data_IF_182408564722
#
_entry.id   IF_182408564722
#
_cell.length_a   1.000
_cell.length_b   1.000
_cell.length_c   1.000
_cell.angle_alpha   90.00
_cell.angle_beta   90.00
_cell.angle_gamma   90.00
#
_symmetry.space_group_name_H-M   'P 1'
#
loop_
_entity.id
_entity.type
_entity.pdbx_description
1 polymer ?
#
# COMPACT_ATOMS: atom_id res chain seq x y z
N UNK A 1 1.31 -16.18 9.38
CA UNK A 1 0.42 -17.05 10.15
C UNK A 1 0.12 -16.89 11.73
N UNK A 2 -1.22 -16.50 11.79
CA UNK A 2 -1.71 -16.76 13.47
C UNK A 2 -1.98 -18.10 13.71
N UNK A 3 -2.21 -18.53 15.37
CA UNK A 3 -2.32 -19.73 15.72
C UNK A 3 -4.17 -20.20 15.44
N UNK A 4 -4.90 -19.73 14.72
CA UNK A 4 -5.92 -19.96 14.63
C UNK A 4 -7.16 -19.75 15.52
N UNK A 5 -6.93 -19.81 16.45
CA UNK A 5 -8.02 -19.80 18.22
C UNK A 5 -8.13 -18.62 18.46
N UNK A 6 -7.15 -17.50 18.55
CA UNK A 6 -7.45 -16.45 19.21
C UNK A 6 -8.28 -15.53 18.92
N UNK A 7 -8.54 -14.96 19.38
CA UNK A 7 -10.05 -13.81 19.38
C UNK A 7 -9.76 -12.54 17.75
N UNK A 8 -8.43 -12.43 17.79
CA UNK A 8 -8.34 -11.73 16.35
C UNK A 8 -8.43 -12.54 15.36
N UNK A 9 -7.75 -13.94 15.45
CA UNK A 9 -8.25 -15.19 13.94
C UNK A 9 -9.58 -15.30 13.73
N UNK A 10 -10.59 -15.31 15.18
CA UNK A 10 -11.69 -16.03 14.90
C UNK A 10 -12.64 -14.37 14.57
N UNK A 11 -12.10 -13.34 14.36
CA UNK A 11 -12.70 -11.77 14.40
C UNK A 11 -12.43 -11.60 13.10
N UNK A 12 -11.72 -12.30 12.22
CA UNK A 12 -11.32 -12.30 10.92
C UNK A 12 -9.87 -10.86 10.88
N UNK A 13 -9.16 -11.10 11.83
CA UNK A 13 -8.29 -9.94 11.97
C UNK A 13 -6.84 -10.56 12.35
N UNK A 14 -6.49 -11.39 11.32
CA UNK A 14 -5.47 -12.38 11.71
C UNK A 14 -4.23 -11.79 11.56
N UNK A 15 -4.12 -10.58 10.95
CA UNK A 15 -2.94 -9.96 10.56
C UNK A 15 -2.44 -9.32 11.68
N UNK A 16 -3.15 -8.86 12.59
CA UNK A 16 -3.33 -8.32 14.09
C UNK A 16 -2.73 -9.28 15.23
N UNK A 17 -2.35 -10.26 14.89
CA UNK A 17 -2.27 -11.23 15.90
C UNK A 17 -0.74 -11.32 16.49
N UNK A 18 -0.30 -11.29 17.78
CA UNK A 18 1.24 -10.96 18.29
C UNK A 18 2.01 -11.79 17.58
N UNK A 19 1.63 -12.82 18.58
CA UNK A 19 2.28 -14.49 18.32
C UNK A 19 2.52 -14.86 17.10
N UNK A 20 3.09 -14.50 15.74
CA UNK A 20 2.75 -14.81 14.33
C UNK A 20 3.90 -15.12 14.17
N UNK A 21 3.74 -16.35 13.12
CA UNK A 21 5.10 -17.02 12.23
C UNK A 21 5.24 -16.65 11.02
N UNK A 22 5.78 -15.30 10.63
CA UNK A 22 6.09 -14.79 9.45
C UNK A 22 7.11 -15.74 8.33
N UNK A 23 7.04 -15.77 7.17
CA UNK A 23 8.27 -16.21 6.51
C UNK A 23 8.81 -15.08 5.92
N UNK A 24 9.84 -15.62 6.42
CA UNK A 24 11.25 -14.54 6.13
C UNK A 24 11.76 -13.61 6.91
N UNK A 25 11.16 -13.85 7.66
CA UNK A 25 11.31 -12.89 9.56
C UNK A 25 11.57 -13.96 10.63
N UNK A 26 10.69 -14.81 11.14
CA UNK A 26 10.73 -15.83 11.90
C UNK A 26 10.34 -17.02 11.76
N UNK A 27 10.66 -17.26 10.22
CA UNK A 27 10.32 -18.40 10.03
C UNK A 27 11.37 -18.15 8.55
N UNK A 28 11.42 -19.66 7.81
CA UNK A 28 12.54 -19.13 6.81
C UNK A 28 11.50 -19.27 5.19
N UNK A 29 11.53 -18.59 4.42
CA UNK A 29 11.10 -17.60 3.61
C UNK A 29 11.14 -18.09 2.36
N UNK A 30 10.50 -17.82 0.82
CA UNK A 30 10.29 -17.93 -0.24
C UNK A 30 11.62 -17.13 -1.37
N UNK A 31 12.34 -16.64 -0.57
CA UNK A 31 13.84 -16.15 -1.46
C UNK A 31 14.88 -17.75 -1.83
N UNK A 32 13.58 -18.94 -2.53
CA UNK A 32 14.75 -19.76 -2.81
C UNK A 32 13.87 -20.50 -3.67
N UNK A 33 13.63 -21.58 -4.90
CA UNK A 33 13.15 -22.38 -6.01
C UNK A 33 12.04 -23.16 -4.62
N UNK A 34 12.39 -23.31 -3.63
CA UNK A 34 11.17 -24.05 -2.89
C UNK A 34 10.64 -23.44 -1.32
N UNK A 35 10.04 -23.40 -0.93
CA UNK A 35 9.58 -23.11 0.34
C UNK A 35 8.45 -24.23 0.83
N UNK A 36 8.25 -24.13 2.39
CA UNK A 36 7.45 -24.99 2.95
C UNK A 36 6.81 -23.91 3.57
N UNK A 37 4.97 -24.30 3.62
CA UNK A 37 4.16 -23.32 4.11
C UNK A 37 2.91 -24.47 4.68
N UNK A 38 2.91 -23.68 5.56
CA UNK A 38 1.25 -23.97 6.24
C UNK A 38 -0.11 -24.07 5.06
N UNK A 39 -0.35 -25.30 4.78
CA UNK A 39 -1.49 -25.39 3.95
C UNK A 39 -2.87 -24.18 4.30
N UNK A 40 -3.32 -24.62 5.18
CA UNK A 40 -4.07 -22.91 6.19
C UNK A 40 -4.11 -21.85 6.07
N UNK A 41 -3.02 -21.86 5.45
CA UNK A 41 -2.57 -20.45 5.58
C UNK A 41 -2.45 -19.71 3.88
N UNK A 42 -2.04 -20.89 2.72
CA UNK A 42 -2.01 -21.09 1.47
C UNK A 42 -3.12 -20.26 0.94
N UNK A 43 -3.28 -19.26 -0.13
CA UNK A 43 -4.16 -18.61 -1.08
C UNK A 43 -3.49 -19.17 -2.32
N UNK A 44 -4.60 -19.78 -2.91
CA UNK A 44 -4.39 -20.37 -4.68
C UNK A 44 -4.66 -19.02 -5.31
N UNK A 45 -3.22 -18.86 -5.69
CA UNK A 45 -3.39 -17.85 -6.84
C UNK A 45 -4.35 -18.64 -8.12
N UNK A 46 -5.20 -17.19 -8.56
CA UNK A 46 -5.86 -17.54 -9.91
C UNK A 46 -5.36 -17.86 -11.25
N UNK A 47 -5.96 -19.02 -11.87
CA UNK A 47 -5.67 -19.66 -13.26
C UNK A 47 -5.48 -18.49 -14.00
N UNK A 48 -4.46 -18.68 -14.85
CA UNK A 48 -3.84 -17.24 -16.16
C UNK A 48 -3.39 -16.34 -15.41
N UNK A 49 -2.89 -16.37 -14.41
CA UNK A 49 -2.30 -14.93 -13.87
C UNK A 49 -0.66 -15.64 -13.62
N UNK A 50 0.07 -14.70 -14.14
CA UNK A 50 1.31 -14.58 -14.14
C UNK A 50 1.93 -14.54 -12.85
N UNK A 51 3.22 -15.82 -12.66
CA UNK A 51 3.79 -16.18 -11.37
C UNK A 51 4.70 -14.11 -10.81
N UNK A 52 5.06 -13.53 -12.05
CA UNK A 52 5.60 -11.87 -11.49
C UNK A 52 4.86 -11.02 -11.16
N UNK A 53 3.58 -11.13 -11.43
CA UNK A 53 2.25 -10.20 -11.09
C UNK A 53 1.67 -10.70 -9.94
N UNK A 54 1.57 -12.04 -9.73
CA UNK A 54 1.16 -12.74 -8.66
C UNK A 54 2.18 -12.44 -7.51
N UNK A 55 3.38 -12.61 -7.44
CA UNK A 55 4.15 -12.23 -6.29
C UNK A 55 4.18 -10.84 -6.09
N UNK A 56 4.16 -9.77 -6.31
CA UNK A 56 3.43 -8.83 -6.21
C UNK A 56 2.58 -8.41 -5.36
N UNK A 57 1.56 -9.16 -5.74
CA UNK A 57 0.31 -9.24 -4.81
C UNK A 57 0.07 -9.55 -4.04
N UNK A 58 1.05 -10.66 -3.39
CA UNK A 58 1.27 -11.23 -2.11
C UNK A 58 1.27 -10.70 -1.46
N UNK A 59 2.51 -9.53 -1.39
CA UNK A 59 2.31 -8.66 -0.31
C UNK A 59 1.93 -6.94 -0.84
N UNK A 60 2.72 -6.28 -1.59
CA UNK A 60 2.35 -4.74 -1.64
C UNK A 60 1.02 -4.75 -2.12
N UNK A 61 0.27 -5.99 -2.78
CA UNK A 61 -1.10 -6.05 -3.54
C UNK A 61 -2.21 -5.66 -2.31
N UNK A 62 -2.06 -7.03 -1.44
CA UNK A 62 -2.85 -7.05 -0.52
C UNK A 62 -2.65 -6.38 0.23
N UNK A 63 -1.44 -5.71 0.57
CA UNK A 63 -1.35 -4.80 1.34
C UNK A 63 -1.83 -3.22 1.59
N UNK A 64 -2.11 -2.94 -0.20
CA UNK A 64 -2.28 -1.80 -0.21
C UNK A 64 -3.86 -1.51 -0.38
N UNK A 65 -4.23 -3.01 -0.91
CA UNK A 65 -6.39 -3.01 -0.97
C UNK A 65 -6.52 -3.19 0.00
N UNK A 66 -5.72 -3.61 1.67
CA UNK A 66 -6.10 -3.41 2.50
C UNK A 66 -6.17 -1.97 3.56
N UNK A 67 -5.16 -1.27 2.96
CA UNK A 67 -5.07 0.11 3.35
C UNK A 67 -6.57 0.89 2.60
N UNK A 68 -6.67 0.68 1.21
CA UNK A 68 -7.79 1.69 1.00
C UNK A 68 -9.29 1.31 1.47
N UNK A 69 -9.46 -0.81 1.64
CA UNK A 69 -10.49 -0.68 2.66
C UNK A 69 -10.87 -0.10 3.77
N UNK A 70 -9.65 -0.55 4.80
CA UNK A 70 -9.59 0.39 5.88
C UNK A 70 -9.65 1.61 6.02
N UNK A 71 -9.54 2.63 4.69
CA UNK A 71 -9.74 3.91 4.88
C UNK A 71 -11.52 4.08 4.60
N UNK A 72 -12.36 3.53 4.13
CA UNK A 72 -13.80 3.19 4.39
C UNK A 72 -14.37 4.13 2.93
N UNK A 73 -12.78 4.57 1.92
CA UNK A 73 -13.70 5.70 1.11
C UNK A 73 -14.53 5.07 -0.01
N UNK A 74 -15.77 6.03 -0.11
CA UNK A 74 -16.70 5.36 -0.99
C UNK A 74 -16.94 6.14 -1.93
N UNK A 75 -17.19 5.44 -3.58
CA UNK A 75 -17.22 6.08 -4.58
C UNK A 75 -17.68 7.49 -4.75
N UNK A 76 -16.80 8.04 -5.21
CA UNK A 76 -16.78 9.79 -6.29
C UNK A 76 -16.12 10.32 -4.86
N UNK A 77 -15.84 10.10 -4.04
CA UNK A 77 -15.15 10.55 -2.23
C UNK A 77 -13.51 10.96 -2.88
N UNK A 78 -12.94 12.33 -2.20
CA UNK A 78 -11.23 12.12 -2.84
C UNK A 78 -10.46 11.07 -1.75
N UNK A 79 -9.58 10.26 -1.91
CA UNK A 79 -8.83 9.77 -1.58
C UNK A 79 -7.19 10.15 -1.68
N UNK A 80 -6.32 10.96 -0.65
CA UNK A 80 -4.95 11.10 -1.25
C UNK A 80 -3.71 9.83 -0.98
N UNK A 81 -3.03 9.57 -1.98
CA UNK A 81 -2.44 8.67 -1.67
C UNK A 81 -0.42 9.59 -1.44
N UNK A 82 0.17 8.86 -0.90
CA UNK A 82 1.66 9.71 -0.25
C UNK A 82 2.33 8.36 -0.61
N UNK A 83 3.35 8.69 -1.48
CA UNK A 83 4.17 8.31 -1.48
C UNK A 83 3.87 7.14 -3.40
N UNK A 84 4.38 7.41 -4.71
CA UNK A 84 3.61 6.70 -5.37
C UNK A 84 4.80 5.39 -5.88
N UNK A 85 5.74 4.79 -4.74
CA UNK A 85 6.46 3.99 -5.43
C UNK A 85 6.26 2.59 -5.82
N UNK A 86 6.17 1.49 -5.46
CA UNK A 86 5.89 0.22 -5.61
C UNK A 86 4.26 -0.49 -4.62
N UNK A 87 4.62 0.06 -3.61
CA UNK A 87 3.22 0.06 -3.04
C UNK A 87 1.93 1.03 -3.42
N UNK A 88 1.99 2.67 -3.22
CA UNK A 88 1.22 3.49 -3.61
C UNK A 88 0.63 3.73 -4.92
N UNK A 89 1.37 2.93 -6.17
CA UNK A 89 1.12 2.62 -7.59
C UNK A 89 -0.24 1.71 -7.33
N UNK A 90 0.13 0.77 -6.45
CA UNK A 90 -1.13 -0.50 -6.55
C UNK A 90 -2.34 0.09 -5.63
N UNK A 91 -2.26 1.02 -4.67
CA UNK A 91 -2.67 1.76 -3.50
C UNK A 91 -4.03 3.01 -4.65
N UNK A 92 -3.45 3.60 -5.58
CA UNK A 92 -3.67 4.13 -6.69
C UNK A 92 -4.79 3.92 -7.03
N UNK A 93 -4.34 2.24 -8.06
CA UNK A 93 -5.26 1.44 -8.70
C UNK A 93 -6.36 0.78 -8.13
N UNK A 94 -5.95 -0.02 -7.09
CA UNK A 94 -7.18 -0.29 -5.86
C UNK A 94 -8.27 0.42 -5.76
N UNK A 95 -7.89 2.11 -5.38
CA UNK A 95 -8.75 3.67 -5.18
C UNK A 95 -9.57 3.68 -5.83
N UNK A 96 -8.53 3.78 -7.61
CA UNK A 96 -9.37 4.13 -8.81
C UNK A 96 -10.76 2.79 -9.30
N UNK A 97 -10.03 1.75 -9.96
CA UNK A 97 -10.62 1.08 -10.37
C UNK A 97 -11.40 -0.13 -9.80
N UNK A 98 -10.95 -0.44 -8.14
CA UNK A 98 -12.14 -0.80 -7.11
C UNK A 98 -13.16 -0.53 -6.61
N UNK A 99 -12.22 1.11 -5.88
CA UNK A 99 -13.47 1.59 -5.13
C UNK A 99 -14.17 2.75 -5.56
N UNK A 100 -14.04 3.36 -6.93
CA UNK A 100 -14.31 4.02 -7.41
C UNK A 100 -14.12 5.45 -6.85
N UNK A 101 -13.34 5.70 -6.37
CA UNK A 101 -12.47 7.12 -5.58
C UNK A 101 -11.91 8.43 -6.62
N UNK A 102 -11.98 9.18 -6.50
CA UNK A 102 -10.96 10.49 -6.74
C UNK A 102 -9.61 10.46 -6.06
N UNK A 103 -8.83 10.03 -7.17
CA UNK A 103 -7.19 9.90 -6.62
C UNK A 103 -6.59 11.25 -6.32
N UNK A 104 -5.53 11.37 -5.60
CA UNK A 104 -4.80 12.94 -5.45
C UNK A 104 -3.27 11.82 -4.96
N UNK A 105 -2.39 12.02 -6.41
CA UNK A 105 -1.21 11.34 -5.86
C UNK A 105 0.05 11.98 -5.39
N UNK A 106 0.66 12.45 -4.26
CA UNK A 106 1.11 12.70 -4.01
C UNK A 106 2.62 12.01 -3.87
N UNK A 107 3.60 12.78 -4.59
CA UNK A 107 5.06 12.17 -4.58
C UNK A 107 6.07 13.33 -4.17
N UNK A 108 7.39 13.07 -3.87
CA UNK A 108 8.78 14.06 -4.00
C UNK A 108 9.21 14.05 -5.25
N UNK A 109 9.07 12.72 -6.05
CA UNK A 109 9.06 12.68 -7.84
C UNK A 109 8.29 12.74 -8.62
N UNK A 110 8.85 13.52 -9.45
CA UNK A 110 8.01 13.69 -10.85
C UNK A 110 7.71 12.48 -12.18
N UNK A 111 8.38 11.64 -11.99
CA UNK A 111 8.20 10.50 -12.72
C UNK A 111 7.45 9.60 -12.41
N UNK A 112 7.43 9.85 -10.85
CA UNK A 112 6.30 8.81 -10.34
C UNK A 112 4.70 9.51 -10.32
N UNK A 113 4.84 10.52 -10.31
CA UNK A 113 3.92 11.73 -10.51
C UNK A 113 3.32 11.21 -11.88
N UNK A 114 4.27 11.34 -12.88
CA UNK A 114 4.04 11.53 -14.22
C UNK A 114 2.98 9.48 -14.94
N UNK A 115 3.52 8.71 -13.73
CA UNK A 115 2.97 7.68 -13.64
C UNK A 115 1.59 6.90 -13.23
N UNK A 116 1.75 8.14 -12.24
CA UNK A 116 -0.02 8.09 -11.15
C UNK A 116 -0.71 8.94 -12.16
N UNK A 117 -0.42 10.00 -12.55
CA UNK A 117 -1.15 10.53 -13.92
C UNK A 117 -2.08 9.27 -15.08
N UNK A 118 -1.14 8.71 -15.47
CA UNK A 118 -0.94 8.16 -16.97
C UNK A 118 -1.92 6.73 -16.35
N UNK A 119 -1.88 6.59 -15.17
CA UNK A 119 -3.05 5.41 -13.78
C UNK A 119 -4.19 5.63 -13.59
N UNK A 120 -4.97 7.32 -14.38
CA UNK A 120 -5.92 7.82 -13.60
C UNK A 120 -5.59 8.55 -12.95
N UNK A 121 -5.00 9.32 -11.90
CA UNK A 121 -4.82 10.41 -10.66
C UNK A 121 -5.76 11.19 -11.41
N UNK A 122 -6.41 11.77 -10.29
CA UNK A 122 -7.15 13.10 -11.03
C UNK A 122 -6.74 14.64 -10.35
N UNK A 123 -5.45 14.23 -9.24
CA UNK A 123 -4.91 15.08 -9.04
C UNK A 123 -3.11 14.48 -8.93
N UNK A 124 -2.26 15.65 -9.22
CA UNK A 124 -1.15 15.24 -8.56
C UNK A 124 -0.15 15.93 -8.04
N UNK A 125 0.44 16.05 -7.42
CA UNK A 125 1.30 17.77 -6.43
C UNK A 125 2.68 16.82 -5.80
N UNK A 126 3.23 17.72 -6.58
CA UNK A 126 4.99 17.20 -5.95
C UNK A 126 4.88 18.09 -4.73
N UNK A 127 5.41 17.42 -3.02
CA UNK A 127 5.42 17.44 -2.27
C UNK A 127 6.81 18.25 -2.05
N UNK A 128 7.69 18.11 -2.66
CA UNK A 128 9.18 19.05 -2.72
C UNK A 128 8.93 20.59 -3.24
N UNK A 129 7.86 20.69 -3.83
CA UNK A 129 7.74 22.16 -4.58
C UNK A 129 6.77 22.85 -4.10
N UNK A 130 5.42 21.93 -3.28
CA UNK A 130 4.25 22.85 -3.02
C UNK A 130 3.80 22.18 -1.55
N UNK A 131 3.15 22.92 -1.11
CA UNK A 131 2.46 22.26 0.38
C UNK A 131 1.46 21.74 -0.36
N UNK A 132 1.63 20.17 -0.25
CA UNK A 132 0.60 19.16 -0.36
C UNK A 132 -0.60 19.46 0.77
N UNK A 133 -0.87 19.68 1.29
CA UNK A 133 -1.76 19.54 2.29
C UNK A 133 -2.78 21.09 1.84
N UNK A 134 -2.03 22.18 1.76
CA UNK A 134 -2.63 23.21 1.59
C UNK A 134 -3.44 23.03 -0.09
N UNK A 135 -2.47 22.45 -0.87
CA UNK A 135 -3.11 22.05 -2.35
C UNK A 135 -4.16 21.38 -2.65
N UNK A 136 -4.12 20.37 -1.44
CA UNK A 136 -5.79 19.17 -1.07
C UNK A 136 -6.33 19.86 -0.73
N UNK A 137 -6.38 21.05 0.33
CA UNK A 137 -7.74 21.77 0.91
C UNK A 137 -8.48 22.36 -0.26
N UNK A 138 -7.50 23.43 -0.76
CA UNK A 138 -7.69 24.32 -1.94
C UNK A 138 -8.53 23.78 -2.90
N UNK A 139 -8.10 22.60 -3.43
CA UNK A 139 -8.51 22.29 -4.56
C UNK A 139 -9.59 21.02 -4.05
N UNK A 140 -9.93 20.88 -3.25
CA UNK A 140 -11.34 19.62 -2.96
C UNK A 140 -11.56 19.72 -1.48
N UNK A 141 -11.40 20.84 -1.03
CA UNK A 141 -12.58 20.98 0.55
C UNK A 141 -11.44 19.99 1.11
N UNK A 142 -10.42 19.56 1.06
CA UNK A 142 -9.79 18.40 2.17
C UNK A 142 -9.78 16.65 1.72
N UNK A 143 -9.48 15.76 2.13
CA UNK A 143 -9.57 14.31 1.47
C UNK A 143 -10.62 13.58 2.42
N UNK A 144 -11.43 12.88 1.93
CA UNK A 144 -12.14 12.30 2.58
C UNK A 144 -11.10 10.92 3.33
N UNK A 145 -9.73 10.83 2.83
CA UNK A 145 -9.35 9.65 3.51
C UNK A 145 -7.77 10.09 3.28
N UNK A 146 -6.36 9.64 3.47
CA UNK A 146 -5.29 9.70 2.75
C UNK A 146 -4.65 8.37 3.11
N UNK A 147 -4.13 7.50 2.46
CA UNK A 147 -3.06 6.29 2.73
C UNK A 147 -1.56 6.68 2.50
N UNK A 148 -0.89 6.20 3.55
CA UNK A 148 0.76 6.78 3.44
C UNK A 148 1.49 5.79 3.26
N UNK A 149 2.06 5.26 2.52
CA UNK A 149 2.99 4.24 1.98
C UNK A 149 4.42 4.80 1.88
N UNK A 150 4.70 6.23 1.87
CA UNK A 150 5.67 6.97 2.16
C UNK A 150 6.89 6.59 3.47
N UNK A 151 8.16 6.37 3.42
CA UNK A 151 8.77 5.71 4.54
C UNK A 151 9.07 7.35 5.39
N UNK A 152 8.83 8.60 5.36
CA UNK A 152 8.92 9.66 5.55
C UNK A 152 8.14 10.46 6.77
N UNK A 153 8.46 10.92 7.99
CA UNK A 153 7.76 11.94 9.09
C UNK A 153 6.57 12.92 8.36
N UNK A 154 7.18 13.58 7.47
CA UNK A 154 6.64 14.58 6.79
C UNK A 154 5.42 14.39 6.14
N UNK A 155 5.14 12.74 5.26
CA UNK A 155 4.07 12.56 4.63
C UNK A 155 3.07 12.56 5.86
N UNK A 156 3.28 11.88 6.93
CA UNK A 156 2.20 11.48 7.56
C UNK A 156 1.46 12.93 8.31
N UNK A 157 2.55 13.36 8.48
CA UNK A 157 2.00 15.32 8.90
C UNK A 157 1.36 15.56 8.02
N UNK A 158 1.70 16.03 6.39
CA UNK A 158 1.14 16.70 5.69
C UNK A 158 -0.17 15.69 5.17
N UNK A 159 -0.40 14.43 5.18
CA UNK A 159 -1.84 13.63 5.30
C UNK A 159 -2.58 14.00 6.46
N UNK A 160 -2.60 14.71 7.66
CA UNK A 160 -3.41 14.64 8.79
C UNK A 160 -3.68 16.08 8.29
N UNK A 161 -3.04 16.64 7.82
CA UNK A 161 -3.14 18.43 7.77
C UNK A 161 -4.26 18.04 6.29
N UNK A 162 -3.59 17.04 5.27
CA UNK A 162 -4.77 17.36 3.97
C UNK A 162 -6.25 16.30 4.08
N UNK A 163 -6.35 16.11 5.23
CA UNK A 163 -8.07 15.47 5.29
C UNK A 163 -8.93 16.62 5.94
N UNK A 164 -9.90 16.48 5.27
CA UNK A 164 -11.19 16.84 6.11
C UNK A 164 -11.51 16.88 7.29
N UNK A 165 -12.31 17.86 7.74
CA UNK A 165 -13.16 16.77 8.94
C UNK A 165 -14.20 15.44 8.78
N UNK A 166 -13.69 14.82 9.96
CA UNK A 166 -14.24 13.41 9.49
C UNK A 166 -13.31 12.39 8.93
N UNK A 167 -12.20 13.16 8.41
CA UNK A 167 -11.20 12.30 7.40
C UNK A 167 -10.80 11.48 7.88
N UNK A 168 -9.77 9.94 7.40
CA UNK A 168 -8.86 9.15 8.06
C UNK A 168 -7.73 8.86 7.32
N UNK A 169 -7.09 9.02 8.06
CA UNK A 169 -5.61 8.98 7.58
C UNK A 169 -5.12 7.13 7.86
N UNK A 170 -4.64 6.51 6.59
CA UNK A 170 -4.41 5.00 7.11
C UNK A 170 -2.66 5.04 6.93
N UNK A 171 -2.23 4.75 7.95
CA UNK A 171 -0.68 4.28 8.22
C UNK A 171 -0.15 3.10 7.98
N UNK A 172 0.69 3.34 6.50
CA UNK A 172 1.36 2.09 6.19
C UNK A 172 2.70 1.91 6.04
N UNK A 173 3.29 2.84 5.45
CA UNK A 173 5.04 2.69 5.67
C UNK A 173 5.85 3.38 7.29
N UNK A 174 6.65 2.56 7.22
CA UNK A 174 7.10 2.64 8.53
C UNK A 174 8.40 3.22 8.71
N UNK A 175 8.22 4.53 9.04
CA UNK A 175 9.30 5.32 9.09
C UNK A 175 9.61 4.87 10.73
N UNK A 176 11.30 5.21 10.96
CA UNK A 176 11.65 5.19 12.35
C UNK A 176 11.49 6.16 13.84
N UNK A 177 10.85 7.14 12.87
CA UNK A 177 10.36 8.57 13.93
C UNK A 177 8.89 8.27 14.28
N UNK A 178 8.56 8.68 15.75
CA UNK A 178 7.17 9.10 16.02
C UNK A 178 6.88 10.67 15.55
N UNK A 179 5.61 10.93 15.19
CA UNK A 179 5.12 11.72 14.37
C UNK A 179 4.38 12.55 16.07
N UNK A 180 4.05 13.65 15.73
CA UNK A 180 3.46 14.65 16.91
C UNK A 180 1.72 14.77 16.23
N UNK A 181 0.65 14.73 17.08
CA UNK A 181 -0.66 15.41 16.59
C UNK A 181 -0.52 16.98 17.18
N UNK A 182 -1.30 17.54 16.09
CA UNK A 182 -2.53 18.83 17.21
C UNK A 182 -3.54 18.19 17.60
N UNK A 183 -3.60 18.22 18.92
CA UNK A 183 -5.01 17.62 19.79
C UNK A 183 -6.17 17.85 18.91
N UNK A 184 -5.78 19.30 19.55
CA UNK A 184 -7.15 20.16 19.53
C UNK A 184 -8.05 20.08 18.20
N UNK A 185 -7.27 20.43 17.07
CA UNK A 185 -7.36 19.88 15.74
C UNK A 185 -7.95 18.46 15.35
N UNK A 186 -7.35 17.40 15.93
CA UNK A 186 -7.65 15.72 16.00
C UNK A 186 -9.35 15.59 17.02
N UNK A 187 -9.76 16.66 17.78
CA UNK A 187 -10.58 16.08 18.38
C UNK A 187 -11.35 17.07 17.87
N UNK A 188 -11.75 18.51 17.29
CA UNK A 188 -12.83 19.13 16.78
C UNK A 188 -12.77 18.79 15.46
N UNK A 189 -12.21 18.33 14.50
CA UNK A 189 -12.40 17.58 13.28
C UNK A 189 -12.54 16.29 13.33
N UNK A 190 -12.99 15.46 14.27
CA UNK A 190 -12.79 14.15 14.41
C UNK A 190 -12.34 13.19 13.55
N UNK A 191 -10.59 13.78 13.39
CA UNK A 191 -9.74 13.19 12.34
C UNK A 191 -9.37 11.71 13.30
N UNK A 192 -9.45 10.86 12.30
CA UNK A 192 -9.00 9.28 12.80
C UNK A 192 -7.69 8.98 11.81
N UNK A 193 -6.84 8.73 12.43
CA UNK A 193 -5.20 8.31 12.33
C UNK A 193 -5.65 6.39 12.61
N UNK A 194 -5.09 5.42 11.71
CA UNK A 194 -5.17 4.12 11.85
C UNK A 194 -4.24 3.77 11.31
N UNK A 195 -3.72 2.02 11.75
CA UNK A 195 -2.76 1.78 10.88
C UNK A 195 -3.41 0.02 10.31
N UNK A 196 -2.69 -0.10 9.24
CA UNK A 196 -3.10 -1.12 8.52
C UNK A 196 -1.48 -2.34 7.75
N UNK A 197 -1.95 -3.04 8.61
CA UNK A 197 -0.71 -3.97 8.38
C UNK A 197 -1.20 -5.42 7.47
N UNK A 198 -0.67 -5.04 5.91
CA UNK A 198 -0.40 -6.56 5.37
C UNK A 198 -2.24 -6.64 5.14
N UNK A 199 -2.64 -7.72 5.26
CA UNK A 199 -4.09 -8.28 5.37
C UNK A 199 -4.16 -9.72 5.77
N UNK A 200 -5.45 -9.95 5.24
CA UNK A 200 -6.08 -11.17 5.70
C UNK A 200 -6.22 -12.15 4.74
N UNK A 201 -6.12 -13.54 4.77
CA UNK A 201 -6.11 -14.34 3.57
C UNK A 201 -7.39 -14.23 2.67
N UNK A 202 -8.42 -13.74 3.59
CA UNK A 202 -9.51 -13.31 2.42
C UNK A 202 -9.31 -11.95 2.12
N UNK A 203 -8.67 -10.79 2.03
CA UNK A 203 -7.77 -10.21 1.89
C UNK A 203 -7.64 -10.12 0.63
N UNK A 204 -5.97 -11.27 0.71
CA UNK A 204 -5.13 -11.53 -0.66
C UNK A 204 -5.82 -12.06 -1.76
N UNK A 205 -6.97 -12.97 -1.24
CA UNK A 205 -8.10 -13.50 -1.81
C UNK A 205 -9.04 -12.59 -3.23
N UNK A 206 -9.21 -11.58 -2.43
CA UNK A 206 -9.98 -10.27 -2.91
C UNK A 206 -8.82 -9.24 -3.66
N UNK A 207 -7.70 -9.31 -3.64
CA UNK A 207 -6.64 -8.67 -4.01
C UNK A 207 -6.13 -9.41 -5.49
N UNK A 208 -6.19 -10.36 -5.42
CA UNK A 208 -5.90 -11.49 -6.37
C UNK A 208 -6.92 -11.59 -7.72
N UNK A 209 -8.17 -11.78 -7.11
CA UNK A 209 -9.58 -11.77 -8.01
C UNK A 209 -9.31 -10.25 -8.98
N UNK A 210 -8.94 -9.14 -7.84
CA UNK A 210 -9.00 -7.69 -8.86
C UNK A 210 -7.89 -7.28 -9.99
N UNK A 211 -6.94 -8.31 -9.52
CA UNK A 211 -5.43 -8.30 -10.30
C UNK A 211 -6.37 -9.58 -11.66
N UNK A 212 -6.69 -10.88 -11.35
CA UNK A 212 -7.06 -11.46 -12.49
C UNK A 212 -8.03 -10.74 -13.48
N UNK A 213 -9.04 -9.92 -12.82
CA UNK A 213 -10.18 -9.01 -13.58
C UNK A 213 -9.10 -7.99 -14.53
N UNK A 214 -8.05 -8.07 -14.23
CA UNK A 214 -7.13 -6.54 -14.69
C UNK A 214 -7.56 -5.26 -14.13
N UNK A 215 -8.19 -5.44 -13.26
CA UNK A 215 -8.45 -3.89 -12.43
C UNK A 215 -7.09 -3.10 -11.99
N UNK A 216 -6.21 -4.09 -11.21
CA UNK A 216 -4.58 -4.04 -10.67
C UNK A 216 -3.74 -4.40 -11.74
N UNK A 217 -3.04 -3.95 -12.05
CA UNK A 217 -1.81 -4.64 -12.68
C UNK A 217 -0.73 -4.04 -12.27
N UNK A 218 0.07 -5.11 -11.31
CA UNK A 218 1.57 -4.78 -10.90
C UNK A 218 2.23 -4.01 -11.91
N UNK A 219 3.34 -2.95 -12.01
CA UNK A 219 4.19 -3.10 -12.72
C UNK A 219 5.31 -3.61 -12.71
N UNK A 220 5.56 -5.01 -13.67
CA UNK A 220 7.18 -5.84 -12.62
C UNK A 220 7.85 -5.36 -13.73
N UNK A 221 9.49 -5.69 -13.11
CA UNK A 221 10.51 -6.05 -14.36
C UNK A 221 11.17 -7.30 -13.49
N UNK A 222 11.80 -8.03 -14.07
CA UNK A 222 12.05 -9.67 -13.76
C UNK A 222 14.15 -9.68 -13.49
N UNK A 223 14.65 -9.84 -13.02
CA UNK A 223 15.89 -9.91 -12.62
C UNK A 223 16.26 -11.22 -12.21
N UNK A 224 17.68 -12.11 -12.48
CA UNK A 224 18.34 -12.82 -12.03
C UNK A 224 18.57 -13.09 -10.72
N UNK A 225 18.54 -13.61 -9.59
CA UNK A 225 19.23 -13.75 -7.89
C UNK A 225 20.46 -13.03 -8.18
N UNK A 226 21.40 -13.20 -8.89
CA UNK A 226 22.77 -12.63 -8.88
C UNK A 226 22.98 -11.06 -8.53
N UNK A 227 21.53 -10.41 -9.34
CA UNK A 227 21.38 -8.98 -9.24
C UNK A 227 20.83 -8.32 -7.98
N UNK A 228 20.77 -9.58 -7.01
CA UNK A 228 20.05 -8.72 -6.04
C UNK A 228 20.93 -7.56 -5.00
N UNK A 229 21.98 -7.34 -4.71
CA UNK A 229 22.83 -6.66 -4.66
C UNK A 229 22.82 -5.39 -5.29
N UNK A 230 22.97 -5.61 -6.62
CA UNK A 230 22.80 -4.43 -7.25
C UNK A 230 21.10 -3.81 -7.19
N UNK A 231 20.32 -4.93 -7.25
CA UNK A 231 18.79 -3.80 -6.74
C UNK A 231 18.57 -3.32 -5.61
N UNK A 232 19.25 -3.60 -4.63
CA UNK A 232 19.04 -3.39 -3.31
C UNK A 232 19.79 -1.55 -3.27
N UNK A 233 20.92 -1.81 -3.81
CA UNK A 233 21.16 -0.10 -4.60
C UNK A 233 20.35 0.62 -5.33
N UNK A 234 20.13 -0.02 -6.29
CA UNK A 234 18.91 1.01 -6.82
C UNK A 234 17.69 1.55 -6.33
N UNK A 235 17.30 0.50 -5.31
CA UNK A 235 16.26 0.79 -4.27
C UNK A 235 16.25 1.72 -3.30
N UNK A 236 17.54 1.80 -2.38
CA UNK A 236 18.34 2.65 -1.72
C UNK A 236 18.45 4.14 -2.64
N UNK A 237 18.34 4.40 -3.78
CA UNK A 237 18.62 5.45 -4.88
C UNK A 237 17.58 5.88 -5.22
N UNK A 238 16.15 5.27 -5.25
CA UNK A 238 14.89 5.42 -5.74
C UNK A 238 15.13 5.20 -6.96
N UNK A 239 15.33 4.27 -7.35
CA UNK A 239 15.56 4.59 -9.55
C UNK A 239 14.68 3.20 -9.67
N UNK A 240 14.13 2.19 -8.71
CA UNK A 240 13.05 1.16 -9.00
C UNK A 240 11.86 2.30 -9.23
N UNK A 241 11.47 1.54 -10.54
CA UNK A 241 9.61 1.93 -11.04
C UNK A 241 8.87 0.61 -10.62
N UNK A 242 7.86 0.98 -9.95
CA UNK A 242 7.03 -0.66 -9.77
C UNK A 242 8.01 -1.58 -9.10
N UNK A 243 7.71 -2.43 -9.08
CA UNK A 243 8.19 -3.75 -8.95
C UNK A 243 9.34 -4.60 -9.27
N UNK A 244 10.36 -4.81 -8.53
CA UNK A 244 11.02 -5.77 -9.16
C UNK A 244 10.75 -7.09 -8.62
N UNK A 245 10.93 -8.06 -9.72
CA UNK A 245 11.10 -9.40 -9.26
C UNK A 245 11.70 -10.50 -9.86
N UNK A 246 12.41 -11.07 -8.45
CA UNK A 246 13.87 -12.16 -8.73
C UNK A 246 13.28 -13.36 -9.82
N UNK A 247 13.71 -13.54 -10.70
CA UNK A 247 13.56 -15.07 -10.97
C UNK A 247 14.70 -16.05 -10.66
N UNK A 248 13.70 -17.16 -10.05
CA UNK A 248 14.72 -18.30 -9.78
C UNK A 248 14.19 -19.46 -10.67
N UNK A 249 14.14 -19.44 -11.75
CA UNK A 249 13.64 -20.73 -13.07
C UNK A 249 14.91 -20.69 -13.81
N UNK A 250 16.27 -19.83 -13.23
CA UNK A 250 17.44 -20.30 -13.73
C UNK A 250 18.46 -20.63 -12.94
#
# INVERSE_FOLDING_TARGET
QGGGHGKNCKSGKESLVREVVNAGDTADGGGAQECIVVADYAVKVPEGSGSAEASSITCAGVTTYKAVKVSQIKPGQWIAIYGLGGLGNLALQYAKNVFNAKVIAIDVNDEQLKLAASMGADLTINSRSEDAAKVVQEKTGGAHAAVVTAVAKAAFNSAVDAVRAGGRVVAVGLPPEAMSFDIPRLVLDGIQVVGSLVGTRQDLTEAFQFAAEGKVVPKVALRPLEDINAIFKEMEQGQIRGRMVIDLRH
#
